data_IF_246860160203
#
_entry.id   IF_246860160203
#
_cell.length_a   1.000
_cell.length_b   1.000
_cell.length_c   1.000
_cell.angle_alpha   90.00
_cell.angle_beta   90.00
_cell.angle_gamma   90.00
#
_symmetry.space_group_name_H-M   'P 1'
#
loop_
_entity.id
_entity.type
_entity.pdbx_description
1 polymer ?
#
# COMPACT_ATOMS: atom_id res chain seq x y z
N UNK A 1 -7.19 -7.75 -1.00
CA UNK A 1 -7.43 -9.02 -0.82
C UNK A 1 -8.23 -9.72 -1.94
N UNK A 2 -7.99 -10.85 -2.52
CA UNK A 2 -8.87 -11.67 -3.49
C UNK A 2 -8.59 -13.03 -2.88
N UNK A 3 -10.38 -13.49 -3.12
CA UNK A 3 -10.25 -14.89 -2.85
C UNK A 3 -10.82 -15.02 -4.51
N UNK A 4 -9.91 -16.18 -5.17
CA UNK A 4 -10.15 -16.00 -6.53
C UNK A 4 -9.73 -15.11 -7.55
N UNK A 5 -11.19 -14.59 -8.35
CA UNK A 5 -11.20 -13.85 -9.20
C UNK A 5 -12.34 -12.62 -8.25
N UNK A 6 -12.45 -12.05 -6.80
CA UNK A 6 -13.47 -11.69 -6.51
C UNK A 6 -13.18 -10.93 -5.55
N UNK A 7 -12.67 -9.51 -5.61
CA UNK A 7 -12.25 -8.44 -4.65
C UNK A 7 -13.03 -8.93 -3.18
N UNK A 8 -12.39 -8.91 -1.94
CA UNK A 8 -13.41 -9.64 -0.61
C UNK A 8 -12.51 -8.37 0.26
N UNK A 9 -11.77 -7.55 0.16
CA UNK A 9 -11.21 -6.66 1.07
C UNK A 9 -10.53 -5.49 0.21
N UNK A 10 -10.35 -4.30 0.56
CA UNK A 10 -9.50 -3.01 0.08
C UNK A 10 -9.37 -1.63 1.35
N UNK A 11 -8.43 -0.98 0.41
CA UNK A 11 -8.05 0.03 1.28
C UNK A 11 -7.74 1.08 -0.02
N UNK A 12 -7.87 2.29 0.10
CA UNK A 12 -7.50 3.33 -1.17
C UNK A 12 -6.38 4.23 -0.15
N UNK A 13 -5.19 4.76 -0.77
CA UNK A 13 -4.38 5.23 -0.10
C UNK A 13 -4.02 5.93 -1.28
N UNK A 14 -3.91 7.96 -1.03
CA UNK A 14 -3.91 8.76 -1.56
C UNK A 14 -2.24 8.60 -2.08
N UNK A 15 -2.15 8.72 -3.18
CA UNK A 15 -0.16 8.61 -3.80
C UNK A 15 0.31 9.53 -3.30
N UNK A 16 0.04 10.91 -3.24
CA UNK A 16 0.38 11.88 -2.81
C UNK A 16 1.22 11.78 -1.25
N UNK A 17 0.38 11.13 -0.51
CA UNK A 17 0.91 10.26 0.94
C UNK A 17 1.64 9.81 1.17
N UNK A 18 2.38 8.74 0.09
CA UNK A 18 3.19 7.88 -0.12
C UNK A 18 4.38 7.87 -1.28
N UNK A 19 4.09 9.36 -1.66
CA UNK A 19 5.07 9.67 -2.95
C UNK A 19 6.78 9.68 -2.09
N UNK A 20 7.72 9.40 -3.07
CA UNK A 20 8.87 9.75 -2.41
C UNK A 20 9.74 10.54 -3.06
N UNK A 21 10.41 11.25 -3.22
CA UNK A 21 11.64 12.57 -3.39
C UNK A 21 12.54 12.57 -2.86
N UNK A 22 13.55 12.39 -3.79
CA UNK A 22 15.15 12.94 -3.33
C UNK A 22 15.30 14.27 -2.67
N UNK A 23 14.46 15.09 -3.14
CA UNK A 23 14.77 16.81 -3.13
C UNK A 23 14.78 16.93 -1.62
N UNK A 24 13.90 16.55 -0.88
CA UNK A 24 13.88 16.21 0.43
C UNK A 24 12.80 15.37 1.10
N UNK A 25 12.63 15.48 2.21
CA UNK A 25 12.02 14.56 2.95
C UNK A 25 10.90 15.21 3.23
N UNK A 26 10.70 16.64 3.28
CA UNK A 26 9.21 17.52 3.73
C UNK A 26 8.93 17.14 2.18
N UNK A 27 9.67 16.74 0.93
CA UNK A 27 8.61 16.87 -0.84
C UNK A 27 8.44 15.23 -0.62
N UNK A 28 8.33 14.57 0.65
CA UNK A 28 8.04 13.47 0.86
C UNK A 28 6.65 13.22 1.02
N UNK A 29 5.79 12.51 0.61
CA UNK A 29 4.18 11.98 1.80
C UNK A 29 4.52 11.87 2.68
N UNK A 30 3.75 12.42 3.40
CA UNK A 30 3.78 12.12 4.92
C UNK A 30 3.38 10.78 5.39
N UNK A 31 3.49 10.12 4.60
CA UNK A 31 3.33 8.33 5.11
C UNK A 31 4.27 7.55 4.45
N UNK A 32 4.85 8.39 3.25
CA UNK A 32 6.30 7.48 2.67
C UNK A 32 7.32 6.83 3.36
N UNK A 33 7.31 5.46 3.25
CA UNK A 33 7.84 4.75 3.97
C UNK A 33 8.12 4.19 5.54
N UNK A 34 7.03 5.04 6.23
CA UNK A 34 6.81 4.98 7.33
C UNK A 34 5.66 3.77 7.58
N UNK A 35 5.69 3.04 8.69
CA UNK A 35 5.14 1.69 9.16
C UNK A 35 3.38 2.30 9.48
N UNK A 36 2.09 2.35 8.51
CA UNK A 36 1.29 2.63 8.98
C UNK A 36 0.26 1.03 9.22
N UNK A 37 -0.87 1.89 10.14
CA UNK A 37 -1.83 0.55 10.15
C UNK A 37 -3.22 1.33 9.23
N UNK A 38 -4.04 0.41 8.08
CA UNK A 38 -4.72 0.37 7.56
C UNK A 38 -6.08 -0.41 7.84
N UNK A 39 -6.90 0.18 7.79
CA UNK A 39 -8.15 -0.80 7.91
C UNK A 39 -8.67 -1.07 6.79
N UNK A 40 -8.80 -2.37 6.03
CA UNK A 40 -9.62 -2.57 5.24
C UNK A 40 -11.13 -2.76 5.05
N UNK A 41 -11.66 -2.15 3.83
CA UNK A 41 -13.51 -2.12 3.93
C UNK A 41 -13.38 -3.56 2.93
N UNK A 42 -14.77 -3.76 2.74
CA UNK A 42 -15.41 -4.61 2.29
C UNK A 42 -16.06 -3.88 0.51
N UNK A 43 -15.28 -4.56 -0.46
CA UNK A 43 -16.31 -4.24 -1.62
C UNK A 43 -17.74 -4.34 -1.51
N UNK A 44 -18.31 -3.01 -1.33
CA UNK A 44 -19.86 -2.96 -1.36
C UNK A 44 -20.60 -3.96 -2.01
N UNK A 45 -21.50 -5.10 -1.72
CA UNK A 45 -22.93 -5.01 -2.69
C UNK A 45 -23.98 -4.27 -1.96
N UNK A 46 -24.89 -3.71 -2.44
CA UNK A 46 -25.41 -2.46 -2.31
C UNK A 46 -26.33 -2.47 -1.57
N UNK A 47 -26.55 -3.12 -0.13
CA UNK A 47 -27.37 -3.42 1.08
C UNK A 47 -26.78 -3.50 2.60
N UNK A 48 -24.84 -3.06 2.63
CA UNK A 48 -24.79 -3.42 4.20
C UNK A 48 -23.67 -2.69 4.18
N UNK A 49 -23.60 -2.02 5.92
CA UNK A 49 -22.56 -1.03 6.53
C UNK A 49 -20.91 -1.32 6.11
N UNK A 50 -20.33 -0.76 5.65
CA UNK A 50 -18.74 -0.84 5.51
C UNK A 50 -18.27 -1.16 7.15
N UNK A 51 -18.35 -2.74 7.15
CA UNK A 51 -17.63 -3.20 8.37
C UNK A 51 -16.37 -3.41 7.50
N UNK A 52 -15.42 -3.16 8.75
CA UNK A 52 -13.83 -3.33 8.93
C UNK A 52 -13.86 -5.12 8.99
N UNK A 53 -13.51 -5.45 6.99
CA UNK A 53 -12.78 -6.95 7.68
C UNK A 53 -11.30 -7.36 7.91
N UNK A 54 -10.54 -6.09 7.89
CA UNK A 54 -9.05 -6.77 8.17
C UNK A 54 -8.23 -5.47 8.36
N UNK A 55 -7.44 -5.63 9.51
CA UNK A 55 -6.58 -4.43 9.56
C UNK A 55 -4.92 -5.12 9.08
N UNK A 56 -4.27 -4.50 8.45
CA UNK A 56 -3.18 -4.53 8.29
C UNK A 56 -2.11 -3.41 8.18
N UNK A 57 -0.76 -3.84 8.34
CA UNK A 57 0.65 -3.36 9.16
C UNK A 57 1.24 -3.18 8.12
N UNK A 58 1.58 -2.29 7.53
CA UNK A 58 2.63 -1.78 6.13
C UNK A 58 3.06 -0.68 6.27
N UNK A 59 4.49 -0.80 5.26
CA UNK A 59 5.17 0.37 4.77
C UNK A 59 4.83 0.26 3.50
N UNK A 60 4.45 1.19 2.82
CA UNK A 60 4.65 2.15 1.53
C UNK A 60 5.31 2.89 1.07
N UNK A 61 5.54 2.70 -0.33
CA UNK A 61 6.66 3.96 -0.70
C UNK A 61 6.20 3.77 -2.23
N UNK A 62 6.18 5.16 -2.85
CA UNK A 62 6.00 5.53 -4.46
C UNK A 62 7.15 6.11 -4.76
N UNK A 63 8.44 5.81 -5.47
CA UNK A 63 8.86 6.45 -6.22
C UNK A 63 9.35 5.51 -7.25
N UNK A 64 10.72 6.52 -7.80
CA UNK A 64 10.98 5.78 -9.17
C UNK A 64 11.56 4.59 -8.99
N UNK A 65 11.81 3.32 -10.12
CA UNK A 65 12.86 2.13 -10.35
C UNK A 65 14.28 2.78 -9.30
N UNK A 66 14.63 3.79 -10.20
CA UNK A 66 15.83 4.21 -9.50
C UNK A 66 16.46 4.29 -8.22
N UNK A 67 14.92 4.61 -7.24
CA UNK A 67 15.56 4.80 -5.90
C UNK A 67 14.70 3.71 -5.21
N UNK A 68 14.95 2.50 -5.49
CA UNK A 68 14.48 1.54 -4.73
C UNK A 68 15.70 1.26 -3.78
N UNK A 69 16.61 1.07 -4.01
CA UNK A 69 17.61 1.60 -2.60
C UNK A 69 17.13 2.22 -1.32
N UNK A 70 16.67 3.62 -1.78
CA UNK A 70 16.04 4.51 -0.29
C UNK A 70 14.89 3.49 0.46
N UNK A 71 14.06 2.50 -0.38
CA UNK A 71 13.36 1.73 -0.14
C UNK A 71 13.75 0.37 0.90
N UNK A 72 15.05 -0.45 0.27
CA UNK A 72 15.21 -1.12 0.70
C UNK A 72 15.67 -0.55 2.30
N UNK A 73 16.84 0.43 2.77
CA UNK A 73 16.44 0.35 3.72
C UNK A 73 15.69 0.02 5.23
N UNK A 74 14.45 0.21 4.69
CA UNK A 74 13.13 0.01 5.62
C UNK A 74 12.73 -1.76 5.96
N UNK A 75 13.71 -2.67 4.75
CA UNK A 75 13.35 -4.19 4.57
C UNK A 75 13.99 -4.62 5.83
N UNK A 76 13.39 -5.06 6.55
CA UNK A 76 13.81 -6.20 7.79
C UNK A 76 13.45 -7.77 7.36
N UNK A 77 13.40 -8.06 6.42
CA UNK A 77 12.50 -9.57 5.24
C UNK A 77 12.89 -9.42 4.29
N UNK A 78 12.56 -10.93 3.83
CA UNK A 78 13.16 -11.32 2.40
C UNK A 78 11.86 -10.36 1.65
N UNK A 79 12.66 -10.21 0.68
CA UNK A 79 11.42 -9.47 -0.61
C UNK A 79 10.95 -9.86 -1.49
N UNK A 80 9.77 -10.20 -2.01
CA UNK A 80 8.99 -11.14 -2.92
C UNK A 80 8.17 -10.18 -3.54
N UNK A 81 8.80 -9.97 -5.15
CA UNK A 81 7.99 -9.24 -5.96
C UNK A 81 7.64 -10.31 -7.25
N UNK A 82 6.08 -9.96 -6.61
CA UNK A 82 4.99 -10.81 -7.90
C UNK A 82 4.36 -9.49 -8.85
N UNK A 83 3.99 -9.94 -10.11
CA UNK A 83 2.99 -9.48 -10.58
C UNK A 83 1.89 -10.12 -11.29
N UNK A 84 0.50 -9.86 -10.41
CA UNK A 84 -0.42 -10.38 -11.44
C UNK A 84 -0.91 -9.76 -12.59
N UNK A 85 -1.11 -10.53 -13.89
CA UNK A 85 -1.21 -10.02 -14.98
C UNK A 85 -2.84 -10.61 -14.88
N UNK A 86 -3.27 -9.34 -15.75
CA UNK A 86 -4.71 -9.30 -16.09
C UNK A 86 -4.93 -10.07 -17.18
N UNK A 87 -5.40 -11.13 -17.49
CA UNK A 87 -5.60 -11.86 -18.79
C UNK A 87 -7.03 -11.75 -19.06
#
# INVERSE_FOLDING_TARGET
>A
MLSGDKRVAYARIKAYSVLFSRDSEKSCGKFCGKLLTVFMKQPLDRSQDMRSVAQLRVRIWMGLSSDEEEFEKYIDGKILVAAERVS
#
